data_IF_979735379125
#
_entry.id   IF_979735379125
#
_cell.length_a   1.000
_cell.length_b   1.000
_cell.length_c   1.000
_cell.angle_alpha   90.00
_cell.angle_beta   90.00
_cell.angle_gamma   90.00
#
_symmetry.space_group_name_H-M   'P 1'
#
loop_
_entity.id
_entity.type
_entity.pdbx_description
1 polymer ?
#
# COMPACT_ATOMS: atom_id res chain seq x y z
N UNK A 1 -20.86 -11.17 -6.39
CA UNK A 1 -21.10 -10.01 -4.94
C UNK A 1 -20.72 -8.78 -6.06
N UNK A 2 -21.75 -8.28 -5.94
CA UNK A 2 -21.33 -6.74 -6.45
C UNK A 2 -20.20 -5.51 -5.44
N UNK A 3 -19.14 -5.70 -5.53
CA UNK A 3 -17.97 -4.80 -5.00
C UNK A 3 -17.41 -3.55 -6.09
N UNK A 4 -17.55 -2.57 -4.75
CA UNK A 4 -17.55 -1.40 -5.48
C UNK A 4 -15.66 -0.87 -5.61
N UNK A 5 -15.15 -1.23 -6.86
CA UNK A 5 -13.65 -1.26 -6.77
C UNK A 5 -13.50 -1.11 -8.31
N UNK A 6 -12.46 -0.02 -8.93
CA UNK A 6 -12.05 0.28 -10.06
C UNK A 6 -11.90 -1.09 -11.04
N UNK A 7 -12.41 -0.66 -12.12
CA UNK A 7 -12.92 -1.37 -13.38
C UNK A 7 -11.76 -2.86 -13.47
N UNK A 8 -10.63 -2.23 -13.63
CA UNK A 8 -9.70 -3.10 -14.17
C UNK A 8 -9.07 -4.39 -13.09
N UNK A 9 -9.32 -3.70 -12.07
CA UNK A 9 -8.92 -4.59 -10.81
C UNK A 9 -10.00 -5.40 -10.50
N UNK A 10 -11.63 -5.10 -10.64
CA UNK A 10 -12.69 -5.96 -10.37
C UNK A 10 -12.72 -7.36 -11.54
N UNK A 11 -12.34 -6.62 -12.67
CA UNK A 11 -11.97 -8.11 -13.52
C UNK A 11 -11.06 -9.27 -13.25
N UNK A 12 -9.84 -8.58 -12.82
CA UNK A 12 -8.72 -9.24 -12.03
C UNK A 12 -9.03 -10.17 -10.86
N UNK A 13 -9.61 -9.66 -10.21
CA UNK A 13 -10.46 -10.20 -8.71
C UNK A 13 -11.28 -10.63 -8.29
N UNK A 14 -12.16 -10.61 -9.82
CA UNK A 14 -13.47 -11.32 -9.39
C UNK A 14 -13.25 -12.75 -8.98
N UNK A 15 -12.49 -13.66 -9.54
CA UNK A 15 -12.75 -15.02 -8.63
C UNK A 15 -12.88 -14.83 -6.95
N UNK A 16 -11.96 -13.86 -6.97
CA UNK A 16 -11.89 -13.78 -5.20
C UNK A 16 -13.25 -13.32 -4.66
N UNK A 17 -14.24 -12.55 -5.28
CA UNK A 17 -15.41 -12.00 -4.41
C UNK A 17 -16.67 -13.39 -4.35
N UNK A 18 -16.34 -14.44 -5.48
CA UNK A 18 -16.75 -15.85 -4.86
C UNK A 18 -16.38 -16.64 -3.37
N UNK A 19 -15.50 -16.54 -3.16
CA UNK A 19 -14.70 -17.44 -2.33
C UNK A 19 -15.28 -17.53 -0.85
N UNK A 20 -15.55 -18.51 -0.58
CA UNK A 20 -15.98 -18.46 1.09
C UNK A 20 -14.94 -17.55 2.56
N UNK A 21 -13.82 -17.35 1.80
CA UNK A 21 -13.06 -16.52 2.85
C UNK A 21 -13.71 -14.85 2.67
N UNK A 22 -13.92 -14.67 1.50
CA UNK A 22 -13.94 -13.24 0.73
C UNK A 22 -15.76 -13.19 1.66
N UNK A 23 -16.61 -13.82 1.24
CA UNK A 23 -17.60 -14.12 1.70
C UNK A 23 -18.16 -13.53 3.26
N UNK A 24 -17.30 -14.81 4.40
CA UNK A 24 -17.18 -14.21 5.56
C UNK A 24 -16.65 -13.05 5.85
N UNK A 25 -15.14 -12.77 5.12
CA UNK A 25 -14.87 -11.36 5.86
C UNK A 25 -16.12 -9.57 5.02
N UNK A 26 -16.46 -10.28 4.60
CA UNK A 26 -17.52 -8.96 3.79
C UNK A 26 -18.83 -8.82 5.16
N UNK A 27 -19.19 -10.03 5.35
CA UNK A 27 -20.17 -10.12 6.36
C UNK A 27 -19.28 -9.43 7.83
N UNK A 28 -18.25 -10.31 8.17
CA UNK A 28 -17.62 -9.72 9.30
C UNK A 28 -17.02 -8.20 9.37
N UNK A 29 -16.87 -7.50 7.97
CA UNK A 29 -16.46 -5.94 7.98
C UNK A 29 -18.02 -5.20 8.00
N UNK A 30 -19.08 -5.40 7.13
CA UNK A 30 -20.21 -5.10 7.65
C UNK A 30 -20.76 -5.04 8.78
N UNK A 31 -20.80 -6.32 9.61
CA UNK A 31 -20.98 -5.72 10.57
C UNK A 31 -20.25 -4.98 11.88
N UNK A 32 -18.58 -4.80 11.62
CA UNK A 32 -17.91 -3.99 12.08
C UNK A 32 -18.31 -2.33 12.20
N UNK A 33 -18.20 -2.02 10.75
CA UNK A 33 -18.92 -1.05 10.91
C UNK A 33 -20.69 -0.26 10.99
N UNK A 34 -21.31 -1.32 11.60
CA UNK A 34 -22.55 -1.23 12.22
C UNK A 34 -22.07 -0.92 13.91
N UNK A 35 -21.20 -1.70 14.38
CA UNK A 35 -21.55 -2.05 15.44
C UNK A 35 -20.78 -0.86 16.25
N UNK A 36 -19.35 -0.85 15.46
CA UNK A 36 -18.15 -0.26 16.16
C UNK A 36 -17.72 1.24 15.45
N UNK A 37 -16.19 1.77 16.06
CA UNK A 37 -15.64 2.94 14.80
C UNK A 37 -14.87 2.22 14.00
N UNK A 38 -14.74 1.92 12.43
CA UNK A 38 -13.76 1.88 11.89
C UNK A 38 -12.95 2.62 10.57
N UNK A 39 -11.90 2.69 10.49
CA UNK A 39 -11.19 2.93 9.53
C UNK A 39 -10.54 2.59 8.09
N UNK A 40 -10.13 3.19 7.36
CA UNK A 40 -11.17 4.44 6.36
C UNK A 40 -12.76 4.08 6.63
N UNK A 41 -13.18 4.92 6.37
CA UNK A 41 -14.75 5.55 6.15
C UNK A 41 -14.65 4.04 5.15
N UNK A 42 -15.87 3.45 4.78
CA UNK A 42 -16.56 2.25 4.17
C UNK A 42 -15.84 2.70 2.49
N UNK A 43 -16.53 4.25 1.99
CA UNK A 43 -16.24 4.41 0.57
C UNK A 43 -14.67 4.24 0.33
N UNK A 44 -14.13 4.59 0.96
CA UNK A 44 -12.55 4.63 0.84
C UNK A 44 -11.59 3.51 1.31
N UNK A 45 -12.31 1.88 1.55
CA UNK A 45 -12.03 0.57 1.83
C UNK A 45 -10.59 0.43 0.24
N UNK A 46 -11.00 0.55 -0.69
CA UNK A 46 -10.77 0.68 -2.34
C UNK A 46 -10.21 1.31 -2.78
N UNK A 47 -9.27 2.05 -1.96
CA UNK A 47 -9.24 3.76 -2.73
C UNK A 47 -7.70 3.78 -3.22
N UNK A 48 -6.63 2.46 -2.44
CA UNK A 48 -5.52 2.29 -3.58
C UNK A 48 -5.61 1.77 -4.51
N UNK A 49 -6.73 0.78 -5.10
CA UNK A 49 -7.51 0.03 -6.46
C UNK A 49 -7.72 1.18 -7.16
N UNK A 50 -8.72 2.18 -6.69
CA UNK A 50 -9.38 3.30 -7.55
C UNK A 50 -8.47 3.90 -8.08
N UNK A 51 -7.40 4.78 -7.24
CA UNK A 51 -6.31 5.75 -7.91
C UNK A 51 -5.69 5.01 -8.65
N UNK A 52 -5.23 3.86 -8.46
CA UNK A 52 -4.21 3.40 -9.10
C UNK A 52 -4.75 1.44 -10.24
N UNK A 53 -5.43 2.10 -11.55
CA UNK A 53 -5.67 0.91 -12.08
C UNK A 53 -4.63 -0.22 -12.30
N UNK A 54 -5.19 -1.21 -12.89
CA UNK A 54 -4.10 -2.09 -12.30
C UNK A 54 -2.94 -2.16 -13.72
N UNK A 55 -3.43 -1.92 -15.00
CA UNK A 55 -2.51 -1.62 -15.93
C UNK A 55 -1.32 -0.28 -15.92
N UNK A 56 -1.88 0.53 -14.82
CA UNK A 56 -1.18 2.19 -14.40
C UNK A 56 -0.02 1.81 -13.27
N UNK A 57 -0.52 0.94 -12.83
CA UNK A 57 0.74 0.31 -11.33
C UNK A 57 1.92 -0.22 -11.99
N UNK A 58 3.04 1.04 -11.69
CA UNK A 58 4.10 0.76 -11.65
C UNK A 58 5.36 0.64 -10.17
N UNK A 59 5.02 1.02 -9.32
CA UNK A 59 5.42 1.11 -8.46
C UNK A 59 4.67 0.78 -7.24
N UNK A 60 4.64 -1.12 -6.14
CA UNK A 60 3.98 -1.50 -5.27
C UNK A 60 4.81 -1.37 -3.71
N UNK A 61 3.78 -0.55 -3.15
CA UNK A 61 4.59 -0.31 -1.60
C UNK A 61 3.53 -0.94 -0.92
N UNK A 62 3.70 -1.60 0.00
CA UNK A 62 2.95 -2.40 0.60
C UNK A 62 3.05 -2.17 2.53
N UNK A 63 2.34 -1.81 2.71
CA UNK A 63 1.80 -1.55 4.18
C UNK A 63 1.23 -2.55 4.97
N UNK A 64 1.04 -2.48 6.34
CA UNK A 64 0.41 -3.80 7.02
C UNK A 64 -0.97 -3.30 7.71
N UNK A 65 -1.14 -2.44 8.17
CA UNK A 65 -2.39 -1.96 8.72
C UNK A 65 -3.30 -0.56 8.54
N UNK A 66 -4.26 0.30 8.03
CA UNK A 66 -4.40 1.44 8.02
C UNK A 66 -4.31 2.25 9.21
N UNK A 67 -4.09 3.25 9.58
CA UNK A 67 -4.05 4.15 11.43
C UNK A 67 -5.42 4.10 11.25
N UNK A 68 -4.89 3.48 13.06
CA UNK A 68 -6.79 4.01 13.92
C UNK A 68 -6.86 4.85 14.61
N UNK A 69 -5.99 5.68 14.08
CA UNK A 69 -6.73 7.63 14.80
C UNK A 69 -7.66 8.21 13.96
N UNK A 70 -8.01 8.51 14.65
CA UNK A 70 -9.57 9.74 13.60
C UNK A 70 -8.91 10.46 13.07
N UNK A 71 -9.41 10.31 11.63
CA UNK A 71 -9.28 11.13 10.10
C UNK A 71 -7.89 11.23 9.49
N UNK A 72 -7.07 10.49 10.24
CA UNK A 72 -5.63 9.68 9.37
C UNK A 72 -5.81 9.14 8.35
N UNK A 73 -6.46 7.45 8.09
CA UNK A 73 -6.30 6.73 7.32
C UNK A 73 -7.35 7.33 5.86
N UNK A 74 -7.29 6.68 4.76
CA UNK A 74 -7.73 7.01 3.89
C UNK A 74 -7.88 6.49 2.57
N UNK A 75 -7.11 5.26 2.78
CA UNK A 75 -7.26 3.67 2.11
C UNK A 75 -6.20 3.67 1.37
N UNK A 76 -5.07 4.57 1.54
CA UNK A 76 -3.71 4.77 1.11
C UNK A 76 -2.77 4.23 2.39
N UNK A 77 -1.53 3.21 1.82
CA UNK A 77 -0.75 2.85 3.19
C UNK A 77 0.17 4.13 3.32
N UNK A 78 0.66 4.32 4.29
CA UNK A 78 1.45 5.49 5.20
C UNK A 78 0.56 6.34 4.59
N UNK A 79 0.00 7.01 3.94
CA UNK A 79 -0.87 8.35 3.99
C UNK A 79 -1.78 8.85 5.04
N UNK A 80 -1.73 10.26 5.64
CA UNK A 80 -2.99 10.49 6.09
C UNK A 80 -3.42 11.79 4.74
N UNK A 81 -5.00 11.77 5.64
CA UNK A 81 -5.44 13.31 4.96
C UNK A 81 -4.56 14.58 4.86
N UNK A 82 -4.82 15.20 4.17
CA UNK A 82 -4.94 16.50 3.99
C UNK A 82 -5.27 17.20 5.57
N UNK A 83 -3.87 18.19 6.36
CA UNK A 83 -3.94 18.75 7.42
C UNK A 83 -3.89 17.90 8.45
N UNK A 84 -3.27 16.56 8.54
CA UNK A 84 -2.99 15.45 9.68
C UNK A 84 -1.68 15.56 9.63
N UNK A 85 -1.17 15.66 11.42
CA UNK A 85 0.24 15.37 11.28
C UNK A 85 0.69 14.15 10.83
N UNK A 86 1.97 14.08 10.48
CA UNK A 86 3.00 13.15 9.98
C UNK A 86 2.96 12.15 10.94
N UNK A 87 2.17 10.84 10.90
CA UNK A 87 3.05 9.74 11.55
C UNK A 87 4.59 9.62 11.43
N UNK A 88 4.71 9.20 12.53
CA UNK A 88 6.22 8.78 12.49
C UNK A 88 7.12 8.02 11.55
N UNK A 89 6.60 7.34 10.96
CA UNK A 89 6.91 6.08 9.72
C UNK A 89 6.68 7.00 8.44
N UNK A 90 5.64 8.05 8.66
CA UNK A 90 5.84 8.82 7.63
C UNK A 90 7.10 10.06 7.61
N UNK A 91 7.00 10.62 8.57
CA UNK A 91 7.94 11.57 8.73
C UNK A 91 10.10 10.93 8.13
N UNK A 92 10.00 9.53 8.36
CA UNK A 92 11.33 8.88 8.03
C UNK A 92 11.13 8.46 6.69
N UNK A 93 9.81 8.47 6.17
CA UNK A 93 10.16 8.46 4.75
C UNK A 93 10.37 9.55 3.79
N UNK A 94 9.54 10.93 4.13
CA UNK A 94 10.11 12.01 3.70
C UNK A 94 11.49 12.55 3.64
N UNK A 95 11.86 12.49 5.03
CA UNK A 95 13.00 12.62 5.30
C UNK A 95 14.60 11.41 4.85
N UNK A 96 14.00 10.11 4.03
CA UNK A 96 14.43 9.82 3.60
C UNK A 96 15.06 10.13 1.73
N UNK A 97 13.47 10.53 0.98
CA UNK A 97 13.04 11.07 -0.06
C UNK A 97 14.12 12.27 0.25
N UNK A 98 14.22 13.45 1.03
CA UNK A 98 14.88 14.48 1.18
C UNK A 98 16.26 14.25 0.70
N UNK A 99 16.94 13.00 1.79
CA UNK A 99 18.66 12.91 1.88
C UNK A 99 18.64 12.22 0.16
N UNK A 100 17.84 10.97 -0.35
CA UNK A 100 17.90 10.66 -1.59
C UNK A 100 17.98 11.37 -3.15
N UNK A 101 17.00 12.39 -2.78
CA UNK A 101 16.27 12.84 -3.87
C UNK A 101 17.03 14.53 -3.97
N UNK A 102 17.01 14.86 -2.74
CA UNK A 102 17.25 16.20 -2.44
C UNK A 102 15.49 17.25 -2.71
N UNK A 103 14.90 16.64 -2.34
CA UNK A 103 13.46 16.71 -1.89
C UNK A 103 12.76 17.83 -0.76
N UNK A 104 12.35 18.79 -1.06
CA UNK A 104 11.99 19.38 0.64
C UNK A 104 10.96 18.69 0.69
N UNK A 105 10.52 18.50 2.12
CA UNK A 105 9.28 18.09 2.90
C UNK A 105 8.40 18.43 2.52
N UNK A 106 7.57 17.86 2.37
CA UNK A 106 5.65 18.57 1.76
C UNK A 106 5.39 18.57 3.41
N UNK A 107 4.26 20.24 2.54
CA UNK A 107 3.35 20.36 3.95
C UNK A 107 2.75 19.13 4.15
N UNK A 108 1.83 18.65 3.15
CA UNK A 108 0.77 17.50 3.47
C UNK A 108 1.32 16.16 3.30
N UNK A 109 1.06 15.26 3.90
CA UNK A 109 0.88 13.65 3.90
C UNK A 109 0.05 12.83 3.49
N UNK A 110 -0.82 13.41 2.19
CA UNK A 110 -1.24 13.15 1.49
C UNK A 110 -0.70 12.44 0.39
N UNK A 111 -0.39 11.22 0.00
CA UNK A 111 -0.05 10.43 -0.48
C UNK A 111 -0.68 10.06 -2.65
N UNK A 112 -2.24 10.62 -2.79
CA UNK A 112 -3.20 10.96 -3.90
C UNK A 112 -2.14 11.11 -4.99
N UNK A 113 -1.10 11.87 -5.02
CA UNK A 113 -0.07 12.30 -5.72
C UNK A 113 0.39 11.51 -6.22
N UNK A 114 1.09 10.26 -5.14
CA UNK A 114 2.09 8.90 -5.94
C UNK A 114 0.84 8.03 -6.31
N UNK A 115 -0.13 7.43 -6.01
CA UNK A 115 -1.45 6.71 -6.41
C UNK A 115 -1.70 7.50 -8.10
N UNK A 116 -1.60 8.59 -8.10
CA UNK A 116 -1.90 9.17 -9.46
C UNK A 116 -1.57 8.84 -10.90
N UNK A 117 -0.01 8.75 -10.27
CA UNK A 117 1.31 8.13 -11.03
C UNK A 117 1.43 7.15 -11.25
N UNK A 118 0.86 5.98 -10.39
CA UNK A 118 0.97 4.56 -10.88
C UNK A 118 1.81 4.07 -9.56
N UNK A 119 1.48 4.49 -8.49
CA UNK A 119 2.20 4.10 -7.31
C UNK A 119 0.87 3.23 -6.63
N UNK A 120 0.77 1.98 -6.24
CA UNK A 120 -0.04 1.09 -5.57
C UNK A 120 0.26 1.32 -3.81
N UNK A 121 -0.31 2.32 -3.27
CA UNK A 121 0.06 2.42 -1.73
C UNK A 121 -1.05 1.31 -1.11
N UNK A 122 -0.20 0.26 -0.96
CA UNK A 122 -1.67 -1.14 -0.55
C UNK A 122 -0.95 -1.51 0.83
N UNK A 123 -1.98 -1.43 1.88
CA UNK A 123 -1.97 -2.09 3.10
C UNK A 123 -2.24 -3.57 2.68
N UNK A 124 -1.90 -4.38 3.55
CA UNK A 124 -2.13 -5.94 3.41
C UNK A 124 -3.27 -6.41 4.28
N UNK A 125 -3.85 -5.59 5.17
CA UNK A 125 -5.51 -5.44 5.55
C UNK A 125 -5.92 -4.39 5.84
N UNK A 126 -7.19 -3.74 5.23
CA UNK A 126 -7.84 -2.89 4.12
C UNK A 126 -8.57 -1.93 5.72
N UNK A 127 -9.08 -2.83 6.66
CA UNK A 127 -9.66 -1.85 7.73
C UNK A 127 -9.23 -1.99 9.03
N UNK A 128 -9.27 -1.22 10.01
CA UNK A 128 -9.20 -1.33 11.24
C UNK A 128 -10.04 -0.78 12.27
N UNK A 129 -10.45 -1.63 13.64
CA UNK A 129 -11.19 -0.66 14.47
C UNK A 129 -10.46 0.42 14.81
N UNK A 130 -11.23 2.04 15.09
CA UNK A 130 -10.55 2.90 16.00
C UNK A 130 -9.88 2.13 17.65
N UNK A 131 -8.35 3.00 17.10
CA UNK A 131 -7.45 2.84 18.46
C UNK A 131 -7.24 1.33 18.96
N UNK A 132 -7.42 0.79 17.83
CA UNK A 132 -7.06 -1.07 17.76
C UNK A 132 -6.34 -1.85 16.83
N UNK A 133 -5.04 -1.52 16.83
CA UNK A 133 -4.04 -1.68 15.87
C UNK A 133 -4.23 -3.46 15.57
N UNK A 134 -3.74 -4.02 14.50
CA UNK A 134 -4.39 -5.54 14.13
C UNK A 134 -5.40 -5.99 14.15
N UNK A 135 -6.36 -5.14 15.11
CA UNK A 135 -7.99 -5.95 15.04
C UNK A 135 -8.72 -6.96 14.03
N UNK A 136 -8.46 -6.41 12.80
CA UNK A 136 -8.77 -7.15 11.45
C UNK A 136 -7.74 -7.96 10.70
N UNK A 137 -6.62 -8.02 11.72
CA UNK A 137 -6.03 -9.27 10.81
C UNK A 137 -6.57 -10.53 11.04
N UNK A 138 -5.97 -11.60 9.92
CA UNK A 138 -6.57 -12.77 10.25
C UNK A 138 -8.10 -12.84 9.84
N UNK A 139 -8.51 -12.00 9.47
CA UNK A 139 -10.32 -11.91 8.91
C UNK A 139 -10.41 -12.26 6.75
N UNK A 140 -9.86 -12.08 6.93
CA UNK A 140 -9.59 -12.69 5.05
C UNK A 140 -8.64 -11.35 4.34
N UNK A 141 -8.52 -10.16 4.83
CA UNK A 141 -7.72 -8.76 3.94
C UNK A 141 -6.87 -9.23 3.05
N UNK A 142 -5.84 -10.32 4.28
CA UNK A 142 -4.29 -10.44 3.62
C UNK A 142 -4.60 -11.77 2.33
N UNK A 143 -5.47 -12.47 2.15
CA UNK A 143 -5.96 -13.49 1.40
C UNK A 143 -6.23 -12.58 0.04
N UNK A 144 -6.97 -11.64 0.41
CA UNK A 144 -7.30 -10.76 -0.92
C UNK A 144 -6.42 -9.81 -1.38
N UNK A 145 -5.13 -8.79 -0.30
CA UNK A 145 -4.29 -8.61 -1.41
C UNK A 145 -3.30 -9.38 -1.95
N UNK A 146 -3.16 -10.30 -1.04
CA UNK A 146 -1.88 -11.33 -1.91
C UNK A 146 -2.45 -11.70 -2.91
N UNK A 147 -3.58 -11.83 -3.65
CA UNK A 147 -4.06 -12.20 -4.44
C UNK A 147 -3.99 -11.42 -6.13
N UNK A 148 -3.98 -10.13 -5.28
CA UNK A 148 -3.87 -8.51 -5.83
C UNK A 148 -2.52 -8.39 -6.40
N UNK A 149 -1.62 -9.29 -5.41
CA UNK A 149 -0.38 -8.52 -5.51
C UNK A 149 0.47 -9.70 -6.32
N UNK A 150 -0.39 -10.64 -6.56
CA UNK A 150 0.47 -11.94 -7.21
C UNK A 150 -0.52 -11.44 -8.78
N UNK A 151 -1.40 -11.03 -9.25
CA UNK A 151 -2.02 -10.84 -10.24
C UNK A 151 -1.17 -9.54 -10.69
N UNK A 152 -0.43 -8.69 -10.24
CA UNK A 152 0.34 -7.83 -10.80
C UNK A 152 1.63 -8.62 -11.04
N UNK A 153 2.37 -9.42 -10.27
CA UNK A 153 3.11 -9.83 -10.33
C UNK A 153 3.72 -10.93 -11.52
N UNK A 154 2.64 -11.29 -11.64
CA UNK A 154 2.21 -12.62 -12.84
C UNK A 154 2.26 -11.95 -14.14
N UNK A 155 1.22 -10.93 -14.35
CA UNK A 155 0.93 -10.51 -15.73
C UNK A 155 1.21 -9.51 -16.19
N UNK A 156 1.90 -8.53 -15.19
CA UNK A 156 2.86 -7.51 -15.38
C UNK A 156 4.65 -7.67 -15.56
N UNK A 157 5.06 -6.65 -16.28
CA UNK A 157 6.57 -7.02 -16.12
C UNK A 157 6.84 -5.24 -15.56
N UNK A 158 8.38 -5.70 -15.68
CA UNK A 158 9.24 -4.13 -14.99
C UNK A 158 8.51 -3.47 -14.53
N UNK A 159 7.84 -4.00 -12.77
CA UNK A 159 6.96 -3.20 -11.64
C UNK A 159 8.13 -3.28 -10.94
N UNK A 160 8.21 -2.63 -9.87
CA UNK A 160 9.14 -2.09 -8.64
C UNK A 160 8.11 -2.28 -7.74
N UNK A 161 8.41 -3.45 -6.84
CA UNK A 161 8.39 -3.90 -5.22
C UNK A 161 8.70 -3.10 -4.18
N UNK A 162 8.07 -2.67 -3.53
CA UNK A 162 9.15 -1.75 -1.96
C UNK A 162 8.46 -2.49 -0.93
N UNK A 163 9.55 -3.30 -0.34
CA UNK A 163 8.75 -4.15 0.86
C UNK A 163 9.71 -3.56 1.86
N UNK A 164 9.32 -2.74 2.92
CA UNK A 164 9.86 -2.11 3.97
C UNK A 164 9.31 -2.68 5.20
N UNK A 165 10.36 -3.69 5.47
CA UNK A 165 10.31 -4.32 7.11
C UNK A 165 9.94 -6.46 6.81
N UNK A 166 10.07 -6.93 8.10
CA UNK A 166 9.98 -8.51 7.64
C UNK A 166 8.79 -8.98 7.13
N UNK A 167 7.53 -8.38 7.74
CA UNK A 167 6.21 -8.40 6.87
C UNK A 167 5.86 -8.33 5.88
N UNK A 168 6.30 -7.34 5.24
CA UNK A 168 5.81 -6.75 3.87
C UNK A 168 7.27 -8.07 3.11
N UNK A 169 8.53 -8.04 3.44
CA UNK A 169 9.41 -8.67 2.82
C UNK A 169 9.14 -10.24 2.95
N UNK A 170 8.12 -11.13 3.48
CA UNK A 170 7.51 -12.19 3.76
C UNK A 170 6.38 -12.06 2.94
N UNK A 171 5.73 -11.03 2.97
CA UNK A 171 4.03 -11.07 1.77
C UNK A 171 4.76 -10.71 0.19
N UNK A 172 5.91 -10.40 -0.01
CA UNK A 172 6.50 -10.65 -1.45
C UNK A 172 7.56 -12.10 -1.75
N UNK A 173 7.70 -12.49 -0.92
CA UNK A 173 8.94 -13.30 -1.03
C UNK A 173 8.80 -13.93 -1.94
N UNK A 174 7.43 -14.01 -2.75
CA UNK A 174 7.36 -15.25 -4.01
C UNK A 174 7.23 -14.00 -5.57
N UNK A 175 7.94 -13.30 -5.17
CA UNK A 175 8.12 -11.88 -6.74
C UNK A 175 9.02 -12.58 -7.32
N UNK A 176 8.99 -12.77 -8.42
CA UNK A 176 10.14 -12.90 -9.64
C UNK A 176 11.41 -11.78 -9.95
N UNK A 177 12.41 -11.79 -9.21
CA UNK A 177 13.53 -11.02 -9.44
C UNK A 177 13.79 -11.22 -10.65
N UNK A 178 13.55 -11.80 -11.48
CA UNK A 178 14.04 -11.72 -13.05
C UNK A 178 12.88 -10.78 -14.05
N UNK A 179 12.47 -10.84 -13.15
CA UNK A 179 10.76 -10.28 -13.99
C UNK A 179 10.58 -8.59 -13.60
N UNK A 180 10.95 -8.25 -11.87
CA UNK A 180 10.56 -6.96 -11.33
C UNK A 180 11.65 -6.64 -10.79
N UNK A 181 11.57 -5.69 -10.33
CA UNK A 181 12.97 -5.07 -9.18
C UNK A 181 12.16 -5.10 -7.84
N UNK A 182 12.85 -5.88 -7.43
CA UNK A 182 12.49 -5.53 -5.68
C UNK A 182 13.56 -5.29 -4.40
N UNK A 183 13.12 -4.46 -4.20
CA UNK A 183 13.50 -3.49 -2.65
C UNK A 183 13.23 -3.72 -1.72
N UNK A 184 14.25 -3.84 -0.56
CA UNK A 184 14.08 -4.43 0.50
C UNK A 184 15.17 -3.98 1.31
N UNK A 185 14.18 -3.32 2.58
CA UNK A 185 15.12 -2.59 3.76
C UNK A 185 14.04 -3.05 5.03
N UNK A 186 14.88 -2.39 6.31
CA UNK A 186 14.13 -2.24 7.40
C UNK A 186 12.79 -1.30 7.10
N UNK A 187 12.13 -1.27 8.29
CA UNK A 187 10.86 -0.62 8.11
C UNK A 187 11.31 0.57 8.71
N UNK A 188 10.22 1.56 7.79
CA UNK A 188 10.61 3.56 8.36
C UNK A 188 10.05 3.45 9.72
N UNK A 189 9.66 3.03 10.70
CA UNK A 189 9.06 3.01 12.03
C UNK A 189 10.77 3.38 12.59
N UNK A 190 10.40 4.83 13.37
CA UNK A 190 11.51 4.63 14.40
C UNK A 190 12.45 3.86 15.35
N UNK A 191 11.80 2.24 15.70
CA UNK A 191 12.07 1.19 16.06
C UNK A 191 13.08 1.01 15.52
N UNK A 192 12.79 1.03 14.13
CA UNK A 192 14.22 0.10 13.05
C UNK A 192 14.58 0.98 11.49
N UNK A 193 14.05 2.46 12.02
CA UNK A 193 14.69 2.96 10.74
C UNK A 193 16.03 3.15 10.89
N UNK A 194 16.92 3.38 11.48
CA UNK A 194 18.17 3.39 11.98
C UNK A 194 19.06 1.99 11.48
N UNK A 195 18.18 0.87 11.46
CA UNK A 195 18.50 -0.81 11.06
C UNK A 195 18.61 -0.44 9.05
N UNK A 196 18.85 0.18 8.85
CA UNK A 196 18.99 0.28 7.04
C UNK A 196 17.47 0.74 6.05
N UNK A 197 16.94 1.16 7.04
CA UNK A 197 16.20 2.18 5.94
C UNK A 197 16.48 3.43 5.73
N UNK A 198 17.58 4.42 6.17
CA UNK A 198 17.77 5.66 6.18
C UNK A 198 19.09 4.87 5.02
N UNK A 199 18.99 6.23 4.33
CA UNK A 199 20.22 5.47 3.15
C UNK A 199 19.78 4.50 2.12
N UNK A 200 18.79 3.81 2.11
CA UNK A 200 18.14 2.69 1.24
C UNK A 200 18.25 3.06 -0.68
N UNK A 201 17.90 4.53 0.15
CA UNK A 201 17.97 5.09 -1.68
C UNK A 201 16.65 4.74 -2.43
N UNK A 202 15.54 4.03 -2.05
CA UNK A 202 15.01 3.37 -2.49
C UNK A 202 13.80 4.02 -3.68
N UNK A 203 13.83 5.57 -3.66
CA UNK A 203 13.16 6.26 -4.38
C UNK A 203 13.93 6.53 -5.77
N UNK A 204 15.05 6.66 -5.57
CA UNK A 204 16.18 7.13 -7.05
C UNK A 204 16.41 5.94 -7.70
N UNK A 205 16.61 4.69 -6.70
CA UNK A 205 16.63 3.33 -7.60
C UNK A 205 15.34 2.67 -8.35
N UNK A 206 14.12 3.08 -7.70
CA UNK A 206 12.62 2.99 -8.60
C UNK A 206 12.61 3.70 -9.32
N UNK A 207 13.18 4.82 -9.76
CA UNK A 207 12.89 5.77 -11.15
C UNK A 207 13.94 5.23 -11.71
N UNK A 208 15.46 5.05 -11.69
CA UNK A 208 16.63 4.66 -12.21
C UNK A 208 15.67 3.18 -13.08
N UNK A 209 15.47 2.85 -11.92
CA UNK A 209 14.65 1.22 -13.20
C UNK A 209 13.63 1.35 -13.70
N UNK A 210 12.62 2.43 -13.52
CA UNK A 210 11.74 2.71 -14.65
C UNK A 210 11.96 3.40 -15.97
N UNK A 211 13.23 4.71 -15.23
CA UNK A 211 13.37 4.79 -17.13
C UNK A 211 14.02 4.02 -17.79
N UNK A 212 14.89 3.25 -17.46
CA UNK A 212 16.03 2.15 -17.76
C UNK A 212 14.58 0.82 -18.47
N UNK A 213 13.59 0.66 -18.17
CA UNK A 213 12.60 -0.05 -18.96
C UNK A 213 11.35 1.15 -20.05
N UNK A 214 11.61 2.29 -19.86
CA UNK A 214 10.96 2.88 -20.66
C UNK A 214 9.66 3.68 -20.19
N UNK A 215 9.74 3.51 -19.24
CA UNK A 215 8.52 4.71 -18.15
C UNK A 215 8.78 5.70 -16.92
N UNK A 216 8.27 6.44 -17.13
CA UNK A 216 8.40 7.28 -16.54
C UNK A 216 8.43 7.73 -14.91
N UNK A 217 9.57 8.26 -14.90
CA UNK A 217 9.68 8.19 -13.21
C UNK A 217 8.80 8.70 -12.49
N UNK A 218 8.51 8.55 -10.97
CA UNK A 218 7.77 8.94 -9.73
C UNK A 218 8.19 10.31 -9.86
N UNK A 219 7.71 11.42 -9.93
CA UNK A 219 7.78 12.68 -8.81
C UNK A 219 7.37 12.67 -7.11
N UNK A 220 7.97 11.77 -6.40
CA UNK A 220 7.86 12.13 -5.26
C UNK A 220 8.17 12.66 -4.53
#
# INVERSE_FOLDING_TARGET
MNVQIEESWKQQLAPEFEKDYFVRLTDFVRTEYRTTTIYPPGKLIFNAFNLCPFHQAKVVIIGQDPYHGPGQAHGLCFSVNDGVAFPPSLQNIFKEIKSDLGIDIPTSGNLTRWANQGVLLLNATLTVRAHQAGSHQRKGWEEFTDAAIRALAEQREHLVFILWGAYAQKKGAFIDRNKHLVLASAHPSPLSAYNGFFGNKHFSRANDYLVEHGMSPINW
#
